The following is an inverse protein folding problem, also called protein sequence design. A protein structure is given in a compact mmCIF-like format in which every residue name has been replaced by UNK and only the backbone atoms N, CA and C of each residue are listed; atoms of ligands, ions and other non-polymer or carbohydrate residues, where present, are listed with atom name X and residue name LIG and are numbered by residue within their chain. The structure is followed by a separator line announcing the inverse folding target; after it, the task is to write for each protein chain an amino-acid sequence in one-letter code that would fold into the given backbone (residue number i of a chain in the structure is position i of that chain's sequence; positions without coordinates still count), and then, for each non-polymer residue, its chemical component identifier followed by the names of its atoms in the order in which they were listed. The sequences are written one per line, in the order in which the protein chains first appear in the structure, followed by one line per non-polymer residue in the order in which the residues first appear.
data_IF_176647151400
#
_entry.id   IF_176647151400
#
_cell.length_a   1.000
_cell.length_b   1.000
_cell.length_c   1.000
_cell.angle_alpha   90.00
_cell.angle_beta   90.00
_cell.angle_gamma   90.00
#
_symmetry.space_group_name_H-M   'P 1'
#
loop_
_entity.id
_entity.type
_entity.pdbx_description
1 polymer ?
#
# COMPACT_ATOMS: atom_id res chain seq x y z
N UNK A 1 -22.28 -28.66 17.75
CA UNK A 1 -22.26 -27.15 18.52
C UNK A 1 -22.41 -27.49 19.66
N UNK A 2 -22.49 -26.40 20.82
CA UNK A 2 -22.82 -26.77 21.98
C UNK A 2 -23.21 -24.83 22.25
N UNK A 3 -24.66 -24.96 22.20
CA UNK A 3 -25.00 -23.63 22.08
C UNK A 3 -24.53 -22.07 23.13
N UNK A 4 -23.44 -22.86 24.18
CA UNK A 4 -23.30 -21.92 25.09
C UNK A 4 -21.91 -21.95 24.71
N UNK A 5 -21.04 -22.29 23.96
CA UNK A 5 -19.76 -22.19 23.46
C UNK A 5 -19.41 -21.37 22.72
N UNK A 6 -20.82 -20.48 21.71
CA UNK A 6 -20.63 -19.74 20.75
C UNK A 6 -20.97 -18.22 21.47
N UNK A 7 -19.48 -17.32 20.60
CA UNK A 7 -19.83 -16.30 20.86
C UNK A 7 -19.58 -15.55 19.81
N UNK A 8 -20.86 -14.24 19.02
CA UNK A 8 -20.59 -13.87 18.24
C UNK A 8 -20.01 -12.24 18.41
N UNK A 9 -19.35 -11.87 17.67
CA UNK A 9 -18.53 -10.59 17.82
C UNK A 9 -19.43 -9.43 16.74
N UNK A 10 -20.50 -8.92 17.25
CA UNK A 10 -20.96 -7.96 16.19
C UNK A 10 -19.97 -6.68 15.65
N UNK A 11 -19.03 -5.96 16.84
CA UNK A 11 -18.68 -4.59 16.53
C UNK A 11 -17.05 -4.97 16.45
N UNK A 12 -16.99 -5.69 14.97
CA UNK A 12 -15.66 -6.22 14.51
C UNK A 12 -14.89 -4.79 13.57
N UNK A 13 -13.74 -4.61 13.87
CA UNK A 13 -12.78 -3.88 13.60
C UNK A 13 -11.72 -3.98 13.05
N UNK A 14 -11.57 -4.41 11.48
CA UNK A 14 -9.71 -4.08 11.25
C UNK A 14 -8.47 -3.58 11.65
N UNK A 15 -8.03 -4.23 12.60
CA UNK A 15 -6.58 -3.03 12.89
C UNK A 15 -5.39 -3.47 12.34
N UNK A 16 -4.26 -2.92 11.76
CA UNK A 16 -3.17 -3.39 11.43
C UNK A 16 -1.85 -2.94 12.62
N UNK A 17 -0.79 -3.69 12.48
CA UNK A 17 0.32 -3.15 13.48
C UNK A 17 0.70 -1.61 12.91
N UNK A 18 1.59 -0.63 13.92
CA UNK A 18 1.95 0.52 13.58
C UNK A 18 0.97 2.00 14.23
N UNK A 19 2.15 3.02 13.78
CA UNK A 19 1.74 4.13 14.39
C UNK A 19 1.33 4.88 13.53
N UNK A 20 0.09 5.95 13.20
CA UNK A 20 -0.40 6.23 12.13
C UNK A 20 0.55 7.89 12.43
N UNK A 21 1.17 8.11 10.98
CA UNK A 21 1.97 9.52 11.44
C UNK A 21 1.40 10.16 10.62
N UNK A 22 0.95 11.73 10.70
CA UNK A 22 0.78 12.86 10.05
C UNK A 22 1.97 13.84 10.20
N UNK A 23 2.71 14.01 9.10
CA UNK A 23 3.73 15.57 9.03
C UNK A 23 3.79 15.90 7.75
N UNK A 24 4.19 17.12 7.41
CA UNK A 24 4.17 18.17 6.51
C UNK A 24 5.55 17.75 6.08
N UNK A 25 5.89 17.53 5.01
CA UNK A 25 6.65 16.88 4.06
C UNK A 25 7.69 18.11 3.67
N UNK A 26 6.84 19.27 3.32
CA UNK A 26 7.75 20.70 2.70
C UNK A 26 6.60 21.52 1.98
N UNK A 27 7.31 22.56 0.87
CA UNK A 27 6.94 23.34 0.29
C UNK A 27 6.98 22.58 -1.03
N UNK A 28 5.92 22.97 -1.98
CA UNK A 28 5.96 22.54 -3.37
C UNK A 28 6.82 23.84 -4.19
N UNK A 29 7.42 23.50 -5.16
CA UNK A 29 7.59 24.53 -6.03
C UNK A 29 7.24 24.65 -7.57
N UNK A 30 6.28 25.26 -8.03
CA UNK A 30 6.20 24.70 -9.52
C UNK A 30 7.28 24.96 -10.47
N UNK A 31 8.31 26.08 -10.11
CA UNK A 31 8.93 25.84 -11.38
C UNK A 31 10.11 24.60 -11.37
N UNK A 32 9.99 23.86 -9.91
CA UNK A 32 10.78 22.81 -10.18
C UNK A 32 10.56 21.20 -10.52
N UNK A 33 11.06 20.80 -11.44
CA UNK A 33 10.22 19.18 -11.78
C UNK A 33 11.16 18.23 -10.85
N UNK A 34 10.45 17.02 -10.70
CA UNK A 34 10.64 16.07 -9.86
C UNK A 34 10.91 16.07 -8.68
N UNK A 35 10.39 16.80 -7.76
CA UNK A 35 10.35 17.42 -6.34
C UNK A 35 10.80 16.21 -5.57
N UNK A 36 11.31 16.09 -4.52
CA UNK A 36 11.58 14.67 -4.08
C UNK A 36 11.53 15.15 -2.50
N UNK A 37 10.95 14.29 -1.66
CA UNK A 37 10.46 14.27 -0.55
C UNK A 37 10.83 12.99 0.52
N UNK A 38 11.54 13.12 1.78
CA UNK A 38 11.53 11.87 2.41
C UNK A 38 10.75 11.71 3.51
N UNK A 39 10.09 10.79 4.22
CA UNK A 39 9.39 10.46 4.91
C UNK A 39 10.43 10.96 6.19
N UNK A 40 10.08 11.37 7.56
CA UNK A 40 11.11 11.76 8.59
C UNK A 40 11.02 10.14 9.66
N UNK A 41 10.22 9.37 9.27
CA UNK A 41 9.67 8.15 10.48
C UNK A 41 10.03 7.21 10.00
N UNK A 42 10.57 6.21 9.34
CA UNK A 42 11.09 5.03 8.73
C UNK A 42 10.88 3.73 10.04
N UNK A 43 10.24 2.64 9.70
CA UNK A 43 10.11 1.94 7.87
C UNK A 43 8.24 2.19 7.98
N UNK A 44 7.99 2.62 6.91
CA UNK A 44 6.53 2.63 6.03
C UNK A 44 5.95 1.56 6.23
N UNK A 45 4.88 0.89 6.53
CA UNK A 45 4.27 -0.02 6.75
C UNK A 45 3.20 -0.65 5.44
N UNK A 46 3.63 -1.79 5.48
CA UNK A 46 2.73 -2.22 4.57
C UNK A 46 1.86 -2.95 4.61
N UNK A 47 0.70 -3.07 3.55
CA UNK A 47 -0.88 -3.85 4.21
C UNK A 47 -0.44 -5.00 2.73
N UNK A 48 -1.09 -6.42 3.02
CA UNK A 48 -0.94 -7.15 2.09
C UNK A 48 -2.42 -6.70 0.98
N UNK A 49 -2.31 -6.80 -0.21
CA UNK A 49 -3.21 -6.26 -0.95
C UNK A 49 -3.23 -7.48 -2.39
N UNK A 50 -4.48 -7.23 -2.89
CA UNK A 50 -5.21 -8.16 -4.12
C UNK A 50 -4.70 -7.39 -5.29
N UNK A 51 -3.23 -7.08 -5.38
CA UNK A 51 -2.54 -6.44 -6.25
C UNK A 51 -1.56 -7.46 -6.99
N UNK A 52 -1.13 -7.05 -8.08
CA UNK A 52 0.14 -7.69 -8.59
C UNK A 52 1.15 -7.96 -7.81
N UNK A 53 1.44 -6.56 -7.10
CA UNK A 53 2.95 -6.84 -5.92
C UNK A 53 2.69 -7.32 -4.57
N UNK A 54 1.10 -7.72 -4.41
CA UNK A 54 0.96 -8.84 -3.37
C UNK A 54 0.82 -7.56 -1.92
N UNK A 55 1.22 -6.19 -2.18
CA UNK A 55 1.24 -5.44 -1.03
C UNK A 55 0.60 -4.13 -1.36
N UNK A 56 0.45 -3.21 -0.68
CA UNK A 56 0.22 -1.78 -0.75
C UNK A 56 0.81 -0.97 0.51
N UNK A 57 1.22 -0.11 0.04
CA UNK A 57 2.15 1.05 1.04
C UNK A 57 0.58 1.36 2.17
N UNK A 58 1.23 2.20 3.14
CA UNK A 58 -0.06 2.31 4.16
C UNK A 58 -0.35 4.19 3.82
N UNK A 59 0.83 4.47 2.77
CA UNK A 59 0.96 6.28 2.67
C UNK A 59 -0.12 6.76 2.00
N UNK A 60 -0.62 7.70 2.29
CA UNK A 60 -1.33 8.98 1.63
C UNK A 60 -0.91 10.40 1.60
N UNK A 61 -0.63 10.83 0.02
CA UNK A 61 0.44 12.16 0.09
C UNK A 61 -0.85 12.87 -0.02
N UNK A 62 -0.92 14.42 0.15
CA UNK A 62 -1.71 15.45 0.38
C UNK A 62 -1.47 16.48 -0.55
N UNK A 63 -1.65 17.41 -1.42
CA UNK A 63 -0.88 18.44 -2.14
C UNK A 63 -1.94 19.46 -2.05
N UNK A 64 -2.32 20.20 -1.42
CA UNK A 64 -3.30 21.56 -0.90
C UNK A 64 -4.52 20.65 -0.94
N UNK A 65 -4.46 19.90 0.67
CA UNK A 65 -5.25 18.57 0.75
C UNK A 65 -6.13 18.18 -0.04
N UNK A 66 -5.80 17.81 -1.13
CA UNK A 66 -5.99 17.40 -2.09
C UNK A 66 -5.22 15.44 -2.06
N UNK A 67 -5.85 14.19 -2.05
CA UNK A 67 -5.07 13.14 -2.01
C UNK A 67 -4.28 13.14 -3.79
N UNK A 68 -3.29 12.24 -3.77
CA UNK A 68 -2.39 11.80 -4.69
C UNK A 68 -2.35 10.48 -4.50
N UNK A 69 -2.20 9.81 -6.01
CA UNK A 69 -2.05 8.44 -5.76
C UNK A 69 -0.73 7.84 -5.90
N UNK A 70 -0.20 6.58 -5.42
CA UNK A 70 1.19 6.06 -5.81
C UNK A 70 0.89 5.51 -6.93
N UNK A 71 1.85 5.35 -7.48
CA UNK A 71 2.12 4.64 -8.67
C UNK A 71 3.55 3.74 -8.85
N UNK A 72 4.03 2.63 -9.39
CA UNK A 72 5.28 2.23 -9.79
C UNK A 72 5.67 2.92 -10.73
N UNK A 73 5.63 3.74 -11.57
CA UNK A 73 5.96 4.37 -12.37
C UNK A 73 5.54 5.70 -12.88
N UNK A 74 6.26 6.70 -13.59
CA UNK A 74 6.48 8.19 -13.50
C UNK A 74 5.87 8.17 -15.24
N UNK A 75 6.39 6.45 -15.87
CA UNK A 75 6.27 6.46 -16.86
C UNK A 75 5.13 6.23 -17.65
N UNK A 76 4.00 6.69 -18.96
CA UNK A 76 3.43 6.36 -18.98
C UNK A 76 1.68 7.44 -18.55
N UNK A 77 2.54 8.49 -17.69
CA UNK A 77 1.36 9.59 -16.92
C UNK A 77 1.27 10.48 -18.04
N UNK A 78 0.11 11.05 -17.88
CA UNK A 78 -0.06 12.31 -18.96
C UNK A 78 0.40 13.58 -17.91
N UNK A 79 0.66 14.69 -18.52
CA UNK A 79 0.84 15.93 -17.59
C UNK A 79 -0.13 16.50 -16.85
N UNK A 80 -1.34 16.09 -16.38
CA UNK A 80 -2.55 16.36 -15.58
C UNK A 80 -2.76 14.76 -14.29
N UNK A 81 -2.34 14.16 -14.71
CA UNK A 81 -1.83 12.96 -13.69
C UNK A 81 -1.48 13.26 -12.20
N UNK A 82 -2.33 13.74 -11.22
CA UNK A 82 -2.08 13.32 -9.61
C UNK A 82 -1.47 12.62 -9.40
N UNK A 83 -0.12 11.98 -9.51
CA UNK A 83 0.25 10.53 -8.83
C UNK A 83 1.74 11.09 -8.59
N UNK A 84 2.10 9.90 -8.18
CA UNK A 84 3.88 9.96 -7.72
C UNK A 84 4.11 8.91 -7.44
N UNK A 85 4.95 8.71 -7.16
CA UNK A 85 6.64 6.81 -6.79
C UNK A 85 6.46 7.37 -5.31
N UNK A 86 7.32 5.61 -4.86
CA UNK A 86 7.69 5.70 -3.77
C UNK A 86 8.98 5.23 -3.92
N UNK A 87 10.01 5.08 -3.48
CA UNK A 87 11.33 4.60 -3.31
C UNK A 87 11.79 4.52 -1.78
N UNK A 88 12.09 3.20 -1.25
CA UNK A 88 12.39 2.74 -0.01
C UNK A 88 14.39 2.12 -0.41
N UNK A 89 14.99 3.20 0.46
CA UNK A 89 16.99 2.67 0.63
C UNK A 89 16.66 1.07 1.48
N UNK A 90 17.86 0.90 2.00
CA UNK A 90 18.38 -0.48 1.90
C UNK A 90 18.20 -0.35 3.70
N UNK A 91 18.27 1.25 4.29
CA UNK A 91 18.19 1.59 5.35
C UNK A 91 16.46 2.09 5.65
N UNK A 92 15.73 1.56 4.84
CA UNK A 92 14.06 1.74 5.09
C UNK A 92 13.36 2.81 4.99
N UNK A 93 14.14 3.67 4.31
CA UNK A 93 13.89 5.51 4.45
C UNK A 93 13.13 5.35 3.29
N UNK A 94 11.91 5.99 3.32
CA UNK A 94 11.07 6.21 1.79
C UNK A 94 11.09 7.19 1.61
N UNK A 95 11.73 7.26 0.35
CA UNK A 95 11.72 8.80 -0.25
C UNK A 95 10.12 8.74 -1.57
N UNK A 96 9.07 10.02 -1.40
CA UNK A 96 8.40 10.61 -2.85
C UNK A 96 9.02 11.38 -3.78
N UNK A 97 8.53 10.75 -4.70
CA UNK A 97 9.20 11.32 -6.27
C UNK A 97 8.04 12.08 -6.86
N UNK A 98 7.74 13.21 -7.03
CA UNK A 98 6.69 13.97 -7.87
C UNK A 98 7.23 14.05 -9.28
N UNK A 99 5.76 14.43 -10.19
CA UNK A 99 6.07 14.46 -11.48
C UNK A 99 6.94 15.70 -12.14
N UNK A 100 6.96 15.51 -13.55
CA UNK A 100 8.01 16.66 -14.23
C UNK A 100 6.97 17.58 -14.82
N UNK A 101 5.56 17.58 -14.94
CA UNK A 101 4.55 18.15 -15.91
C UNK A 101 4.60 17.71 -17.48
N UNK A 102 4.97 16.63 -17.64
CA UNK A 102 4.94 15.30 -19.14
C UNK A 102 4.93 14.52 -18.44
N UNK A 103 5.33 14.09 -17.25
CA UNK A 103 5.41 12.76 -17.10
C UNK A 103 4.45 12.97 -15.15
N UNK A 104 3.41 12.48 -15.54
CA UNK A 104 3.04 13.49 -13.80
C UNK A 104 2.55 14.56 -13.88
N UNK A 105 1.87 15.20 -13.13
CA UNK A 105 1.76 16.76 -12.57
C UNK A 105 2.68 17.27 -11.92
N UNK A 106 3.32 18.89 -12.26
CA UNK A 106 4.59 19.21 -10.81
C UNK A 106 3.48 19.26 -9.57
N UNK A 107 4.16 19.75 -8.65
CA UNK A 107 3.61 20.35 -7.42
C UNK A 107 3.13 21.74 -7.76
N UNK A 108 2.56 21.97 -7.01
CA UNK A 108 1.80 23.36 -7.00
C UNK A 108 2.74 24.24 -5.72
N UNK A 109 3.20 25.54 -6.18
CA UNK A 109 3.93 26.64 -4.96
C UNK A 109 3.16 26.55 -4.05
N UNK A 110 3.44 26.57 -2.51
CA UNK A 110 2.83 26.46 -1.93
C UNK A 110 3.57 26.70 -0.15
N UNK A 111 3.49 27.04 0.58
CA UNK A 111 4.06 26.61 1.67
C UNK A 111 3.04 25.77 2.38
N UNK A 112 4.32 25.03 2.92
CA UNK A 112 3.99 23.94 3.78
C UNK A 112 2.54 22.72 3.20
N UNK A 113 2.35 22.95 2.16
CA UNK A 113 1.46 22.35 1.26
C UNK A 113 1.15 20.97 0.95
N UNK A 114 2.36 20.78 1.26
CA UNK A 114 2.59 18.54 0.91
C UNK A 114 2.85 18.05 2.12
N UNK A 115 1.80 17.22 2.63
CA UNK A 115 1.24 16.58 3.70
C UNK A 115 1.59 15.04 3.55
N UNK A 116 1.81 14.22 4.54
CA UNK A 116 1.82 12.68 4.27
C UNK A 116 0.91 12.25 5.44
N UNK A 117 0.27 11.03 5.42
CA UNK A 117 -0.26 10.29 6.27
C UNK A 117 -0.22 8.80 6.00
N UNK A 118 0.62 7.96 7.39
CA UNK A 118 1.22 6.84 7.02
C UNK A 118 1.07 5.65 8.34
N UNK A 119 1.69 4.74 8.15
CA UNK A 119 1.91 4.33 9.27
C UNK A 119 3.27 4.00 9.05
N UNK A 120 3.56 3.93 10.22
CA UNK A 120 5.34 3.54 10.65
C UNK A 120 5.03 2.19 11.87
N UNK A 121 5.52 1.29 10.98
CA UNK A 121 5.81 0.01 12.43
C UNK A 121 6.05 -1.29 10.85
N UNK A 122 7.22 -2.08 11.20
CA UNK A 122 7.44 -3.32 10.45
C UNK A 122 7.38 -4.69 11.52
N UNK A 123 7.01 -5.98 11.09
CA UNK A 123 8.07 -6.71 11.62
C UNK A 123 6.78 -7.66 12.01
N UNK A 124 7.38 -8.65 12.75
CA UNK A 124 6.47 -9.66 13.83
C UNK A 124 6.51 -9.07 15.02
N UNK A 125 6.59 -8.10 15.55
CA UNK A 125 5.93 -7.50 16.23
C UNK A 125 4.84 -7.03 16.57
N UNK A 126 3.81 -6.95 15.02
CA UNK A 126 2.61 -7.19 15.16
C UNK A 126 1.87 -8.38 15.17
N UNK A 127 2.64 -9.41 15.25
CA UNK A 127 1.87 -10.57 15.75
C UNK A 127 1.43 -10.84 16.70
N UNK A 128 0.49 -10.88 17.55
CA UNK A 128 0.16 -10.74 18.68
C UNK A 128 -1.38 -11.90 19.03
N UNK A 129 -0.78 -12.50 20.16
CA UNK A 129 -1.70 -13.44 20.74
C UNK A 129 -3.21 -12.90 20.61
N UNK A 130 -4.25 -13.77 20.43
CA UNK A 130 -5.36 -13.87 20.80
C UNK A 130 -5.82 -13.05 22.48
N UNK A 131 -6.38 -12.15 22.79
CA UNK A 131 -6.51 -11.28 23.83
C UNK A 131 -5.75 -10.30 24.55
N UNK A 132 -4.68 -10.24 23.86
CA UNK A 132 -3.64 -9.21 23.92
C UNK A 132 -3.59 -7.88 23.46
N UNK A 133 -4.39 -7.40 23.02
CA UNK A 133 -5.17 -5.99 22.69
C UNK A 133 -6.50 -5.75 23.69
N UNK A 134 -6.10 -5.49 24.30
CA UNK A 134 -7.11 -4.65 25.75
C UNK A 134 -6.95 -3.37 25.94
N UNK A 135 -6.19 -2.20 25.53
CA UNK A 135 -5.93 -1.08 25.38
C UNK A 135 -6.41 -0.20 24.42
N UNK A 136 -7.20 0.87 24.80
CA UNK A 136 -7.40 1.76 23.27
C UNK A 136 -6.06 3.17 23.80
N UNK A 137 -5.70 3.32 22.73
CA UNK A 137 -5.15 5.06 23.37
C UNK A 137 -5.94 6.16 23.56
N UNK A 138 -7.06 6.09 22.74
CA UNK A 138 -8.54 7.07 23.08
C UNK A 138 -9.42 6.29 23.00
N UNK A 139 -10.53 6.59 24.02
CA UNK A 139 -11.61 5.96 24.34
C UNK A 139 -12.71 7.11 23.91
N UNK A 140 -13.22 6.68 22.63
CA UNK A 140 -14.35 7.39 21.94
C UNK A 140 -15.56 6.60 23.04
N UNK A 141 -16.40 7.79 22.74
CA UNK A 141 -17.41 7.19 23.91
C UNK A 141 -18.71 6.00 23.65
N UNK A 142 -18.92 5.92 24.15
CA UNK A 142 -19.59 4.36 24.44
C UNK A 142 -18.78 3.20 23.92
N UNK A 143 -17.49 2.91 23.84
CA UNK A 143 -16.73 1.96 23.84
C UNK A 143 -15.88 1.85 25.60
N UNK A 144 -16.45 0.58 25.76
CA UNK A 144 -16.47 0.11 27.51
C UNK A 144 -14.84 -0.73 27.62
N UNK A 145 -14.76 -1.75 26.39
CA UNK A 145 -13.25 -2.39 26.23
C UNK A 145 -12.78 -2.74 25.15
N UNK A 146 -12.15 -3.00 24.40
CA UNK A 146 -11.35 -3.65 23.39
C UNK A 146 -11.14 -5.24 23.40
N UNK A 147 -10.75 -5.73 22.32
CA UNK A 147 -10.28 -6.89 22.93
C UNK A 147 -10.17 -7.70 21.27
N UNK A 148 -8.91 -8.79 20.88
CA UNK A 148 -8.74 -9.25 19.74
C UNK A 148 -9.00 -10.63 19.95
N UNK A 149 -10.22 -11.33 19.59
CA UNK A 149 -10.37 -12.36 19.61
C UNK A 149 -9.78 -13.44 18.98
N UNK A 150 -9.18 -13.37 17.73
CA UNK A 150 -8.23 -13.95 17.42
C UNK A 150 -6.41 -13.17 17.33
N UNK A 151 -5.80 -14.34 17.22
CA UNK A 151 -4.16 -14.02 16.51
C UNK A 151 -3.74 -13.10 15.93
N UNK A 152 -3.39 -12.05 15.78
CA UNK A 152 -2.97 -10.94 14.51
C UNK A 152 -2.04 -12.08 13.36
N UNK A 153 -1.79 -11.93 12.64
CA UNK A 153 -0.94 -12.33 11.62
C UNK A 153 -0.67 -11.53 10.71
N UNK A 154 0.22 -12.07 9.39
CA UNK A 154 0.71 -11.30 8.56
C UNK A 154 1.84 -10.50 8.41
N UNK A 155 2.43 -10.19 9.89
CA UNK A 155 3.37 -9.22 10.59
C UNK A 155 4.83 -10.45 9.84
N UNK A 156 5.63 -9.98 9.40
CA UNK A 156 6.82 -10.28 9.05
C UNK A 156 8.27 -8.88 8.97
N UNK A 157 9.36 -9.47 9.09
CA UNK A 157 10.50 -9.13 9.36
C UNK A 157 10.53 -8.31 7.34
N UNK A 158 11.78 -7.30 6.96
CA UNK A 158 11.95 -6.92 6.15
C UNK A 158 13.26 -8.33 5.33
N UNK A 159 12.98 -9.00 4.60
CA UNK A 159 13.79 -9.63 3.84
C UNK A 159 14.95 -9.46 3.50
N UNK A 160 15.77 -10.88 3.62
CA UNK A 160 17.08 -10.64 3.94
C UNK A 160 17.42 -10.19 2.53
N UNK A 161 18.80 -10.24 1.63
CA UNK A 161 19.20 -9.76 0.72
C UNK A 161 19.18 -11.57 0.03
N UNK A 162 19.54 -12.26 0.91
CA UNK A 162 19.57 -13.84 0.04
C UNK A 162 18.27 -14.40 -0.34
N UNK A 163 16.90 -14.20 0.80
CA UNK A 163 15.79 -14.08 0.92
C UNK A 163 15.13 -13.51 -0.64
N UNK A 164 15.46 -12.57 -0.47
CA UNK A 164 15.13 -11.94 -1.90
C UNK A 164 15.56 -11.77 -3.04
N UNK A 165 16.83 -12.20 -3.28
CA UNK A 165 16.81 -13.43 -4.26
C UNK A 165 16.78 -14.73 -4.82
N UNK A 166 16.46 -15.36 -3.84
CA UNK A 166 15.65 -16.56 -3.89
C UNK A 166 14.16 -16.80 -4.33
N UNK A 167 13.43 -15.39 -3.88
CA UNK A 167 12.00 -14.84 -3.74
C UNK A 167 11.36 -14.55 -5.43
N UNK A 168 12.83 -13.47 -6.02
CA UNK A 168 12.74 -12.83 -7.13
C UNK A 168 12.41 -13.59 -8.38
N UNK A 169 13.30 -14.79 -8.72
CA UNK A 169 12.45 -15.97 -9.64
C UNK A 169 10.81 -16.09 -9.87
N UNK A 170 10.13 -16.71 -8.41
CA UNK A 170 9.30 -16.73 -7.80
C UNK A 170 8.22 -16.04 -8.68
N UNK A 171 8.81 -14.45 -8.21
CA UNK A 171 8.19 -13.15 -8.97
C UNK A 171 7.67 -12.99 -10.44
N UNK A 172 8.46 -13.51 -11.02
CA UNK A 172 8.54 -13.33 -12.37
C UNK A 172 7.64 -14.79 -13.29
N UNK A 173 7.82 -16.08 -12.59
CA UNK A 173 7.31 -16.84 -12.99
C UNK A 173 5.94 -17.10 -12.87
N UNK A 174 5.31 -16.12 -11.99
CA UNK A 174 3.96 -15.94 -11.12
C UNK A 174 3.37 -14.47 -12.56
N UNK A 175 4.03 -13.98 -12.67
CA UNK A 175 3.72 -12.86 -14.30
C UNK A 175 3.51 -13.59 -14.87
N UNK A 176 4.31 -14.40 -15.57
CA UNK A 176 4.11 -15.33 -16.77
C UNK A 176 2.96 -16.64 -16.75
N UNK A 177 2.18 -16.79 -15.35
CA UNK A 177 1.49 -17.47 -15.38
C UNK A 177 0.38 -16.83 -15.23
N UNK A 178 0.09 -15.61 -14.90
CA UNK A 178 -1.09 -14.76 -15.21
C UNK A 178 -1.02 -14.27 -16.32
N UNK A 179 -0.40 -13.99 -17.62
CA UNK A 179 -0.40 -13.53 -18.40
C UNK A 179 -0.80 -14.68 -19.62
N UNK A 180 -0.58 -16.07 -19.40
CA UNK A 180 -0.78 -17.20 -19.67
C UNK A 180 -2.40 -17.22 -19.80
N UNK A 181 -3.13 -17.27 -18.56
CA UNK A 181 -4.28 -17.34 -18.38
C UNK A 181 -5.67 -15.85 -18.92
N UNK A 182 -4.99 -15.08 -19.03
CA UNK A 182 -5.80 -13.55 -19.81
C UNK A 182 -5.49 -13.69 -21.55
N UNK A 183 -4.98 -15.05 -22.41
CA UNK A 183 -5.57 -14.56 -23.18
C UNK A 183 -6.48 -15.66 -23.50
N UNK A 184 -7.51 -15.08 -24.11
CA UNK A 184 -9.37 -15.78 -24.36
C UNK A 184 -8.46 -16.50 -25.96
N UNK A 185 -8.63 -17.72 -26.03
CA UNK A 185 -8.29 -18.40 -26.85
C UNK A 185 -9.54 -17.87 -28.33
N UNK A 186 -9.67 -16.76 -28.78
CA UNK A 186 -10.88 -17.20 -29.91
C UNK A 186 -10.84 -17.99 -30.78
N UNK A 187 -11.61 -19.12 -30.87
CA UNK A 187 -11.83 -20.06 -31.60
C UNK A 187 -12.81 -19.19 -32.69
N UNK A 188 -12.49 -19.05 -33.91
CA UNK A 188 -12.69 -18.06 -34.72
C UNK A 188 -13.27 -19.79 -35.54
N UNK A 189 -14.79 -19.52 -35.46
CA UNK A 189 -15.31 -20.51 -36.03
C UNK A 189 -15.21 -21.10 -38.00
N UNK A 190 -14.50 -22.11 -38.55
CA UNK A 190 -14.44 -21.74 -39.97
C UNK A 190 -16.09 -21.85 -40.04
N UNK A 191 -16.05 -21.09 -41.43
CA UNK A 191 -16.94 -20.88 -42.75
C UNK A 191 -17.26 -22.86 -43.07
N UNK A 192 -18.33 -23.12 -42.92
CA UNK A 192 -18.93 -23.96 -43.89
C UNK A 192 -19.63 -23.70 -44.94
N UNK A 193 -18.75 -24.15 -45.73
CA UNK A 193 -18.62 -24.54 -47.41
C UNK A 193 -19.97 -25.36 -47.61
N UNK A 194 -21.05 -24.78 -48.04
CA UNK A 194 -22.49 -25.17 -48.75
C UNK A 194 -22.17 -25.44 -50.08
N UNK A 195 -21.55 -26.73 -50.19
CA UNK A 195 -21.54 -26.91 -52.24
C UNK A 195 -23.40 -27.21 -52.59
N UNK A 196 -23.99 -26.63 -53.23
CA UNK A 196 -25.02 -26.74 -54.18
C UNK A 196 -24.49 -28.17 -55.13
#
# INVERSE_FOLDING_TARGET
YKLDSVAIYANVVKATHGETRNETLGAGDSSKALQVFSLKQPPLTFVSAANISGVDSTLKVYVNDVEWKETDSLSGLGAKDRMFITKTDDDGKTTIIFGNGKQGVRLPTGLENIKAVYRNGIGKQGNVKAGQISLLQTRPLGVKAVNNPIEASGGADKETRDQARENAPLAVKALDWFQLRITPTLLVPSPVSVRR
#
